data_IF_356992030117
#
_entry.id   IF_356992030117
#
_cell.length_a   1.000
_cell.length_b   1.000
_cell.length_c   1.000
_cell.angle_alpha   90.00
_cell.angle_beta   90.00
_cell.angle_gamma   90.00
#
_symmetry.space_group_name_H-M   'P 1'
#
loop_
_entity.id
_entity.type
_entity.pdbx_description
1 polymer ?
#
# COMPACT_ATOMS: atom_id res chain seq x y z
N UNK A 1 -11.55 -10.71 14.71
CA UNK A 1 -11.23 -11.18 14.20
C UNK A 1 -11.10 -12.31 14.31
N UNK A 2 -11.10 -12.98 14.18
CA UNK A 2 -11.29 -13.90 13.83
C UNK A 2 -11.26 -14.73 13.74
N UNK A 3 -11.51 -14.18 12.96
CA UNK A 3 -11.00 -14.87 12.33
C UNK A 3 -10.42 -15.77 12.20
N UNK A 4 -9.72 -15.32 13.02
CA UNK A 4 -8.65 -15.32 13.34
C UNK A 4 -8.33 -16.38 12.95
N UNK A 5 -8.70 -17.35 13.38
CA UNK A 5 -8.21 -19.06 12.48
C UNK A 5 -7.79 -19.23 12.15
N UNK A 6 -8.56 -18.74 11.41
CA UNK A 6 -8.43 -20.00 9.75
C UNK A 6 -7.28 -18.70 9.45
N UNK A 7 -7.05 -17.57 9.81
CA UNK A 7 -6.18 -17.15 9.09
C UNK A 7 -5.01 -17.38 9.44
N UNK A 8 -4.96 -18.70 10.55
CA UNK A 8 -3.36 -18.87 11.19
C UNK A 8 -2.77 -19.59 10.27
N UNK A 9 -3.51 -20.31 9.24
CA UNK A 9 -3.07 -21.41 8.76
C UNK A 9 -2.53 -20.56 7.35
N UNK A 10 -2.73 -19.56 7.14
CA UNK A 10 -2.67 -18.82 5.77
C UNK A 10 -1.05 -18.06 6.83
N UNK A 11 -1.58 -17.41 7.58
CA UNK A 11 0.34 -16.91 8.36
C UNK A 11 1.06 -17.47 8.05
N UNK A 12 1.18 -19.21 8.22
CA UNK A 12 1.93 -19.85 8.23
C UNK A 12 2.73 -19.22 7.17
N UNK A 13 2.17 -19.20 5.77
CA UNK A 13 2.50 -18.96 4.50
C UNK A 13 2.89 -17.45 4.22
N UNK A 14 2.88 -16.69 4.91
CA UNK A 14 3.07 -15.30 4.75
C UNK A 14 4.09 -14.62 5.91
N UNK A 15 5.28 -13.65 5.56
CA UNK A 15 6.45 -13.19 6.61
C UNK A 15 5.99 -11.82 6.38
N UNK A 16 5.91 -11.37 8.19
CA UNK A 16 5.80 -10.31 8.38
C UNK A 16 7.70 -9.62 8.87
N UNK A 17 8.07 -8.87 8.48
CA UNK A 17 9.50 -8.14 8.80
C UNK A 17 9.02 -6.57 9.26
N UNK A 18 9.59 -7.06 10.12
CA UNK A 18 9.72 -5.66 11.37
C UNK A 18 10.94 -5.23 11.84
N UNK A 19 11.28 -3.63 11.38
CA UNK A 19 13.04 -3.30 11.16
C UNK A 19 12.40 -1.71 11.75
N UNK A 20 13.09 -1.83 13.26
CA UNK A 20 12.89 -0.41 13.66
C UNK A 20 13.94 0.60 13.29
N UNK A 21 13.29 1.65 12.90
CA UNK A 21 13.83 2.89 12.05
C UNK A 21 14.16 3.85 12.75
N UNK A 22 13.63 4.05 14.09
CA UNK A 22 13.82 5.05 14.58
C UNK A 22 12.86 4.79 16.19
N UNK A 23 13.07 6.35 16.94
CA UNK A 23 12.52 6.33 17.87
C UNK A 23 10.72 5.24 17.91
N UNK A 24 10.55 4.75 18.32
CA UNK A 24 8.69 4.38 18.28
C UNK A 24 8.57 4.22 16.85
N UNK A 25 10.08 4.33 16.12
CA UNK A 25 9.06 3.97 14.35
C UNK A 25 9.86 2.51 13.87
N UNK A 26 9.05 1.80 13.14
CA UNK A 26 9.19 0.53 12.54
C UNK A 26 9.00 1.19 11.25
N UNK A 27 9.80 -0.27 10.34
CA UNK A 27 9.28 -0.44 8.90
C UNK A 27 8.99 -1.79 9.11
N UNK A 28 7.57 -1.77 8.23
CA UNK A 28 6.36 -3.36 8.52
C UNK A 28 6.36 -4.11 7.08
N UNK A 29 6.84 -5.09 6.40
CA UNK A 29 7.09 -5.31 5.53
C UNK A 29 6.01 -6.36 5.32
N UNK A 30 4.99 -6.98 4.82
CA UNK A 30 4.50 -7.74 4.68
C UNK A 30 4.54 -8.80 3.51
N UNK A 31 5.18 -10.48 3.36
CA UNK A 31 5.49 -11.31 1.89
C UNK A 31 4.29 -12.31 2.14
N UNK A 32 4.26 -12.78 0.49
CA UNK A 32 3.30 -13.73 -0.02
C UNK A 32 3.98 -14.89 0.23
N UNK A 33 3.87 -16.29 0.34
CA UNK A 33 4.69 -17.15 0.44
C UNK A 33 5.63 -17.89 -1.03
N UNK A 34 5.66 -16.87 -2.12
CA UNK A 34 6.09 -16.88 -3.19
C UNK A 34 7.69 -16.18 -2.78
N UNK A 35 7.73 -15.34 -1.81
CA UNK A 35 8.73 -14.18 -1.50
C UNK A 35 7.90 -12.81 -1.98
N UNK A 36 7.14 -12.09 -2.54
CA UNK A 36 6.76 -11.33 -2.95
C UNK A 36 6.18 -10.44 -2.03
N UNK A 37 6.22 -9.02 -2.06
CA UNK A 37 5.86 -8.27 -1.12
C UNK A 37 4.27 -7.65 -1.37
N UNK A 38 3.19 -7.97 -0.26
CA UNK A 38 2.09 -8.03 -0.46
C UNK A 38 1.80 -6.00 0.10
N UNK A 39 2.50 -6.22 1.03
CA UNK A 39 2.26 -4.42 1.61
C UNK A 39 3.15 -3.83 2.63
N UNK A 40 3.98 -2.48 2.25
CA UNK A 40 4.65 -2.41 3.12
C UNK A 40 4.31 -0.89 3.94
N UNK A 41 4.49 -0.26 4.73
CA UNK A 41 4.34 0.80 5.59
C UNK A 41 5.41 0.82 6.43
N UNK A 42 5.18 2.31 7.27
CA UNK A 42 6.10 2.41 8.28
C UNK A 42 5.04 2.72 9.65
N UNK A 43 5.46 2.47 11.08
CA UNK A 43 4.50 2.48 12.01
C UNK A 43 5.40 3.53 12.97
N UNK A 44 4.74 4.89 13.25
CA UNK A 44 5.38 5.56 14.53
C UNK A 44 4.72 6.44 15.40
N UNK A 45 4.96 5.87 16.67
CA UNK A 45 3.77 6.09 17.92
C UNK A 45 2.97 5.36 17.60
N UNK A 46 2.83 3.76 17.19
CA UNK A 46 1.87 2.95 17.44
C UNK A 46 0.81 3.05 16.15
N UNK A 47 1.10 4.01 15.20
CA UNK A 47 0.25 4.46 14.28
C UNK A 47 0.84 4.52 12.67
N UNK A 48 0.04 4.40 11.85
CA UNK A 48 0.71 4.36 10.67
C UNK A 48 0.79 5.94 10.23
N UNK A 49 2.04 5.99 9.57
CA UNK A 49 2.72 7.01 8.98
C UNK A 49 4.03 7.04 8.42
N UNK A 50 4.18 7.81 7.01
CA UNK A 50 4.72 8.30 6.21
C UNK A 50 4.09 7.00 4.86
N UNK A 51 5.18 6.63 4.31
CA UNK A 51 4.29 5.78 2.69
C UNK A 51 3.48 4.59 3.23
N UNK A 52 3.32 4.77 2.10
CA UNK A 52 2.11 2.79 2.14
C UNK A 52 2.03 2.41 1.42
N UNK A 53 2.38 0.88 0.87
CA UNK A 53 2.18 0.40 -0.72
C UNK A 53 1.51 -0.47 -0.36
N UNK A 54 0.78 -1.31 -1.93
CA UNK A 54 0.72 -2.78 -1.06
C UNK A 54 0.68 -3.26 -2.77
N UNK A 55 0.41 -4.53 -2.92
CA UNK A 55 0.67 -5.03 -4.29
C UNK A 55 0.05 -6.26 -4.53
N UNK A 56 -0.44 -6.55 -6.06
CA UNK A 56 -1.12 -7.39 -6.22
C UNK A 56 -0.30 -8.87 -6.20
N UNK A 57 -0.42 -10.03 -5.95
CA UNK A 57 0.58 -11.38 -5.72
C UNK A 57 1.22 -11.31 -6.68
N UNK A 58 1.78 -11.12 -8.01
CA UNK A 58 2.65 -11.18 -9.00
C UNK A 58 3.03 -10.05 -9.02
N UNK A 59 3.51 -8.80 -7.97
CA UNK A 59 4.25 -8.18 -7.31
C UNK A 59 4.19 -6.53 -8.02
N UNK A 60 2.97 -6.71 -9.00
CA UNK A 60 2.66 -5.51 -9.41
C UNK A 60 2.06 -4.38 -8.35
N UNK A 61 2.30 -3.24 -8.34
CA UNK A 61 2.15 -2.51 -7.78
C UNK A 61 -0.07 -2.20 -7.68
N UNK A 62 -0.22 -2.21 -6.42
CA UNK A 62 -1.86 -2.03 -6.54
C UNK A 62 -2.36 -0.73 -5.67
N UNK A 63 -1.26 -0.17 -4.66
CA UNK A 63 -1.97 1.22 -3.89
C UNK A 63 -0.68 1.48 -3.45
N UNK A 64 -0.81 3.24 -3.45
CA UNK A 64 0.51 3.70 -2.44
C UNK A 64 -0.14 5.08 -2.10
N UNK A 65 0.36 5.39 -0.89
CA UNK A 65 -0.21 6.63 -0.63
C UNK A 65 0.97 7.11 0.51
N UNK A 66 0.07 7.52 1.64
CA UNK A 66 0.65 8.58 2.69
C UNK A 66 -0.10 8.81 3.92
N UNK A 67 0.15 8.11 5.13
CA UNK A 67 -0.11 8.37 5.95
C UNK A 67 0.15 9.57 7.44
N UNK A 68 -0.51 10.02 7.97
CA UNK A 68 -0.14 10.81 9.13
C UNK A 68 -0.71 10.71 9.70
N UNK A 69 -0.08 10.27 10.93
CA UNK A 69 -0.70 10.48 12.22
C UNK A 69 -1.99 9.37 12.23
N UNK A 70 -1.70 7.97 12.07
CA UNK A 70 -2.72 7.22 11.51
C UNK A 70 -3.87 8.19 10.45
N UNK A 71 -3.79 8.63 9.47
CA UNK A 71 -5.15 9.16 9.11
C UNK A 71 -4.37 9.48 7.22
N UNK A 72 -4.70 8.74 6.46
CA UNK A 72 -4.82 9.25 4.96
C UNK A 72 -4.62 10.78 4.87
N UNK A 73 -3.39 11.01 3.75
CA UNK A 73 -3.22 12.29 3.70
C UNK A 73 -2.61 12.48 2.66
N UNK A 74 -2.60 13.27 1.64
CA UNK A 74 -2.08 13.56 0.31
C UNK A 74 -2.92 12.66 -0.56
N UNK A 75 -1.88 12.35 -2.26
CA UNK A 75 -2.04 11.80 -3.41
C UNK A 75 -2.60 10.04 -2.82
N UNK A 76 -3.30 9.57 -3.34
CA UNK A 76 -3.54 8.31 -3.31
C UNK A 76 -3.53 7.58 -4.14
N UNK A 77 -2.98 6.59 -4.82
CA UNK A 77 -3.02 5.87 -6.66
C UNK A 77 -3.45 4.42 -6.21
N UNK A 78 -4.02 4.23 -6.85
CA UNK A 78 -5.55 2.88 -6.80
C UNK A 78 -4.92 2.45 -8.52
N UNK A 79 -4.21 1.12 -8.87
CA UNK A 79 -3.79 0.31 -9.83
C UNK A 79 -4.87 -0.92 -9.86
N UNK A 80 -5.63 -0.71 -11.10
CA UNK A 80 -6.58 -1.50 -11.48
C UNK A 80 -7.15 -1.90 -12.58
N UNK A 81 -6.35 -3.20 -13.45
CA UNK A 81 -7.00 -3.70 -14.87
C UNK A 81 -7.02 -2.49 -15.61
N UNK A 82 -6.17 -1.95 -16.07
CA UNK A 82 -5.85 -0.72 -16.96
C UNK A 82 -5.78 0.39 -16.69
N UNK A 83 -6.86 0.91 -15.41
CA UNK A 83 -7.00 1.95 -14.83
C UNK A 83 -6.35 2.37 -13.75
N UNK A 84 -5.72 4.02 -13.98
CA UNK A 84 -5.41 4.26 -12.37
C UNK A 84 -6.52 5.40 -12.04
N UNK A 85 -6.48 5.41 -10.26
CA UNK A 85 -7.55 6.23 -9.64
C UNK A 85 -6.61 7.05 -8.59
N UNK A 86 -6.14 8.25 -8.58
CA UNK A 86 -5.99 9.45 -8.28
C UNK A 86 -6.86 9.80 -6.83
N UNK A 87 -6.32 9.72 -5.62
CA UNK A 87 -7.50 10.68 -4.80
C UNK A 87 -6.97 11.35 -3.88
N UNK A 88 -7.00 12.42 -3.81
CA UNK A 88 -6.30 13.73 -2.78
C UNK A 88 -7.06 13.12 -1.51
N UNK A 89 -6.30 13.00 -0.54
CA UNK A 89 -7.11 12.89 0.91
C UNK A 89 -6.54 14.35 1.73
N UNK A 90 -7.31 14.20 2.93
CA UNK A 90 -6.48 15.42 3.60
C UNK A 90 -7.54 14.95 4.94
N UNK A 91 -6.93 14.46 6.00
CA UNK A 91 -7.40 13.98 6.98
C UNK A 91 -8.20 13.05 6.92
N UNK A 92 -7.73 11.70 6.00
CA UNK A 92 -8.88 10.73 5.92
C UNK A 92 -10.41 11.41 4.93
N UNK A 93 -10.16 12.20 4.86
CA UNK A 93 -11.46 12.27 4.05
C UNK A 93 -11.12 12.63 2.54
N UNK A 94 -11.52 12.29 1.32
CA UNK A 94 -11.35 12.17 -0.03
C UNK A 94 -11.95 13.94 -0.59
N UNK A 95 -11.06 14.69 -1.09
CA UNK A 95 -11.06 16.02 -1.31
C UNK A 95 -11.31 16.24 -3.26
N UNK A 96 -11.12 15.09 -3.77
CA UNK A 96 -10.41 14.94 -5.08
C UNK A 96 -10.53 13.49 -5.77
N UNK A 97 -11.25 13.42 -6.77
CA UNK A 97 -10.73 11.91 -7.69
C UNK A 97 -10.47 12.09 -8.79
N UNK A 98 -9.65 11.63 -9.58
CA UNK A 98 -9.27 12.21 -10.81
C UNK A 98 -8.95 10.27 -11.22
N UNK A 99 -9.42 9.93 -12.62
CA UNK A 99 -9.41 8.55 -12.91
C UNK A 99 -8.64 8.38 -14.33
N UNK A 100 -7.58 7.70 -14.37
CA UNK A 100 -6.41 7.73 -15.68
C UNK A 100 -6.75 6.74 -16.22
N UNK A 101 -6.26 6.64 -17.88
CA UNK A 101 -5.99 5.47 -18.69
C UNK A 101 -4.61 4.36 -17.84
N UNK A 102 -4.64 3.58 -18.62
CA UNK A 102 -3.66 2.31 -18.20
C UNK A 102 -2.17 2.83 -18.71
N UNK A 103 -0.89 2.92 -18.01
CA UNK A 103 0.38 3.05 -18.20
C UNK A 103 0.97 2.55 -19.11
N UNK A 104 0.02 1.83 -20.05
CA UNK A 104 0.67 0.82 -21.52
C UNK A 104 -0.33 2.28 -22.33
N UNK A 105 -1.25 3.13 -22.03
CA UNK A 105 -1.46 4.34 -23.17
C UNK A 105 -0.45 5.16 -22.93
N UNK A 106 -0.19 5.23 -21.30
CA UNK A 106 0.78 6.69 -20.97
C UNK A 106 2.26 5.80 -21.61
N UNK A 107 2.34 4.81 -21.49
CA UNK A 107 4.03 4.34 -22.63
C UNK A 107 4.02 4.86 -23.69
N UNK A 108 2.90 3.85 -24.28
CA UNK A 108 2.76 5.09 -25.90
C UNK A 108 2.66 6.17 -26.33
N UNK A 109 2.66 6.99 -25.30
CA UNK A 109 2.28 8.48 -25.30
C UNK A 109 4.04 9.09 -25.02
N UNK A 110 4.66 8.46 -24.29
CA UNK A 110 5.87 8.60 -23.80
C UNK A 110 6.98 8.54 -24.93
N UNK A 111 6.52 7.55 -25.76
CA UNK A 111 7.93 7.39 -26.50
C UNK A 111 7.89 8.04 -27.76
N UNK A 112 6.13 9.14 -27.72
CA UNK A 112 6.03 9.74 -28.96
C UNK A 112 7.09 11.07 -28.61
#
# INVERSE_FOLDING_TARGET
MLFALSIMSLSAQEKKIVTKEGINTFKVVYYNEAGNILQQGFIKNKKLHGEWSSFYKDGRKAVSGQYDKGKKTGKWFFWNEGKIREVDFVDNNVVKVLDWDTPATIATIDKD
#
